data_IF_177090323497
#
_entry.id   IF_177090323497
#
_cell.length_a   1.000
_cell.length_b   1.000
_cell.length_c   1.000
_cell.angle_alpha   90.00
_cell.angle_beta   90.00
_cell.angle_gamma   90.00
#
_symmetry.space_group_name_H-M   'P 1'
#
loop_
_entity.id
_entity.type
_entity.pdbx_description
1 polymer ?
#
# COMPACT_ATOMS: atom_id res chain seq x y z
N UNK A 1 13.26 -4.91 6.34
CA UNK A 1 12.67 -5.56 4.87
C UNK A 1 13.45 -5.17 3.93
N UNK A 2 13.45 -5.96 3.24
CA UNK A 2 13.83 -4.51 1.96
C UNK A 2 13.57 -3.99 1.37
N UNK A 3 13.76 -2.54 1.59
CA UNK A 3 13.70 -1.05 1.36
C UNK A 3 13.00 -1.49 -0.53
N UNK A 4 13.59 -2.29 -1.02
CA UNK A 4 13.26 -2.37 -2.30
C UNK A 4 11.65 -2.46 -2.90
N UNK A 5 10.75 -3.04 -1.29
CA UNK A 5 9.64 -3.57 -1.60
C UNK A 5 8.11 -2.36 -1.30
N UNK A 6 8.95 -1.26 -0.74
CA UNK A 6 8.34 -0.16 0.13
C UNK A 6 8.40 0.98 -0.01
N UNK A 7 7.32 1.86 0.59
CA UNK A 7 7.48 3.33 0.13
C UNK A 7 7.71 3.82 1.89
N UNK A 8 7.81 4.94 2.55
CA UNK A 8 8.03 5.21 3.55
C UNK A 8 7.14 6.56 3.92
N UNK A 9 6.33 6.64 4.86
CA UNK A 9 5.17 8.22 5.07
C UNK A 9 5.93 8.26 6.99
N UNK A 10 5.71 9.38 7.01
CA UNK A 10 5.57 9.95 8.61
C UNK A 10 4.39 9.95 9.36
N UNK A 11 3.73 9.81 9.98
CA UNK A 11 2.36 9.74 10.63
C UNK A 11 2.45 9.78 12.11
N UNK A 12 2.12 11.27 12.38
CA UNK A 12 2.49 11.58 14.18
C UNK A 12 3.50 11.23 13.99
N UNK A 13 4.68 11.59 13.50
CA UNK A 13 6.07 11.71 14.21
C UNK A 13 6.62 10.65 13.78
N UNK A 14 5.77 9.13 13.58
CA UNK A 14 6.34 7.99 13.34
C UNK A 14 6.45 7.65 12.29
N UNK A 15 7.63 6.64 11.77
CA UNK A 15 7.74 5.98 10.03
C UNK A 15 6.84 4.90 10.40
N UNK A 16 6.54 5.03 9.07
CA UNK A 16 5.50 3.62 8.62
C UNK A 16 6.05 3.01 7.58
N UNK A 17 6.39 1.56 6.98
CA UNK A 17 6.56 1.30 5.76
C UNK A 17 5.26 1.24 4.98
N UNK A 18 5.04 1.46 3.84
CA UNK A 18 3.70 1.09 2.91
C UNK A 18 4.21 -0.28 2.19
N UNK A 19 3.73 -1.41 2.49
CA UNK A 19 4.10 -2.08 1.84
C UNK A 19 2.56 -3.26 1.55
N UNK A 20 2.79 -3.51 -0.08
CA UNK A 20 2.15 -3.95 -0.78
C UNK A 20 2.20 -5.87 -0.59
N UNK A 21 1.51 -5.99 0.84
CA UNK A 21 1.08 -7.78 0.18
C UNK A 21 0.27 -8.55 -0.39
N UNK A 22 0.01 -9.59 -0.19
CA UNK A 22 -0.90 -10.60 -0.88
C UNK A 22 -2.13 -10.45 -0.20
N UNK A 23 -2.08 -9.56 1.19
CA UNK A 23 -3.08 -10.02 2.28
C UNK A 23 -3.98 -8.69 1.61
N UNK A 24 -2.84 -6.76 1.71
CA UNK A 24 -3.47 -5.95 0.58
C UNK A 24 -3.82 -6.19 -0.61
N UNK A 25 -3.42 -6.81 -1.09
CA UNK A 25 -4.14 -6.86 -2.63
C UNK A 25 -5.05 -7.75 -3.28
N UNK A 26 -5.40 -8.49 -2.21
CA UNK A 26 -7.30 -9.03 -1.90
C UNK A 26 -8.21 -8.62 -1.22
N UNK A 27 -7.75 -7.77 -0.24
CA UNK A 27 -8.67 -6.16 0.41
C UNK A 27 -8.97 -5.18 -1.17
N UNK A 28 -8.04 -4.61 -1.66
CA UNK A 28 -7.71 -3.79 -2.22
C UNK A 28 -8.69 -4.50 -3.99
N UNK A 29 -8.29 -5.55 -3.98
CA UNK A 29 -9.15 -6.53 -5.32
C UNK A 29 -10.76 -6.91 -4.94
N UNK A 30 -11.12 -7.19 -3.65
CA UNK A 30 -12.16 -6.85 -2.62
C UNK A 30 -13.02 -5.79 -3.30
N UNK A 31 -12.53 -4.59 -3.10
CA UNK A 31 -13.29 -3.34 -3.29
C UNK A 31 -12.96 -2.60 -4.47
N UNK A 32 -11.89 -2.56 -5.65
CA UNK A 32 -12.09 -1.66 -6.70
C UNK A 32 -11.88 -2.62 -7.43
N UNK A 33 -12.54 -4.49 -7.31
CA UNK A 33 -12.95 -5.11 -8.88
C UNK A 33 -11.18 -5.52 -9.43
N UNK A 34 -9.97 -5.12 -8.46
CA UNK A 34 -8.66 -5.40 -9.21
C UNK A 34 -7.92 -4.32 -8.68
N UNK A 35 -6.61 -4.12 -8.83
CA UNK A 35 -5.39 -3.24 -8.43
C UNK A 35 -5.24 -2.46 -9.87
N UNK A 36 -5.47 -2.73 -10.86
CA UNK A 36 -5.73 -1.92 -12.08
C UNK A 36 -6.56 -1.00 -11.78
N UNK A 37 -8.28 -1.29 -11.37
CA UNK A 37 -9.15 -0.03 -11.27
C UNK A 37 -8.51 0.79 -10.42
N UNK A 38 -8.20 0.23 -8.80
CA UNK A 38 -7.61 1.72 -7.86
C UNK A 38 -6.52 2.13 -8.56
N UNK A 39 -5.73 2.26 -9.61
CA UNK A 39 -4.59 2.77 -10.48
C UNK A 39 -5.53 3.93 -11.06
N UNK A 40 -6.21 3.82 -11.80
CA UNK A 40 -7.45 4.47 -12.49
C UNK A 40 -7.53 5.73 -11.88
N UNK A 41 -8.62 4.76 -10.01
CA UNK A 41 -9.19 5.90 -9.73
C UNK A 41 -8.20 6.76 -9.18
N UNK A 42 -6.93 6.39 -8.70
CA UNK A 42 -5.53 7.05 -7.97
C UNK A 42 -5.57 8.22 -9.11
N UNK A 43 -5.48 8.25 -10.66
CA UNK A 43 -4.76 8.19 -11.68
C UNK A 43 -6.14 9.76 -11.77
N UNK A 44 -7.18 9.51 -11.93
CA UNK A 44 -8.19 10.14 -12.61
C UNK A 44 -8.85 11.05 -11.42
N UNK A 45 -8.34 11.14 -9.83
CA UNK A 45 -9.18 11.73 -8.88
C UNK A 45 -8.20 13.14 -9.04
N UNK A 46 -8.90 14.12 -9.96
CA UNK A 46 -9.00 15.63 -9.65
C UNK A 46 -9.38 16.20 -8.32
N UNK A 47 -10.30 15.51 -8.00
CA UNK A 47 -11.13 16.06 -6.57
C UNK A 47 -10.30 15.23 -5.58
N UNK A 48 -9.33 15.88 -4.87
CA UNK A 48 -8.38 15.66 -3.77
C UNK A 48 -9.83 15.20 -2.62
N UNK A 49 -10.46 16.12 -2.55
CA UNK A 49 -11.58 16.20 -1.30
C UNK A 49 -11.96 15.28 -1.14
N UNK A 50 -12.65 14.55 -2.49
CA UNK A 50 -13.42 12.78 -2.54
C UNK A 50 -12.75 12.13 -2.89
N UNK A 51 -11.71 12.01 -2.85
CA UNK A 51 -10.58 10.76 -2.42
C UNK A 51 -9.89 10.69 -1.11
N UNK A 52 -10.12 11.56 -0.24
CA UNK A 52 -9.45 11.37 1.22
C UNK A 52 -9.76 10.13 1.81
N UNK A 53 -11.15 10.06 2.09
CA UNK A 53 -11.17 8.52 2.49
C UNK A 53 -10.84 7.45 1.79
N UNK A 54 -10.59 7.52 0.34
CA UNK A 54 -10.06 5.98 -0.23
C UNK A 54 -8.50 6.65 0.54
N UNK A 55 -7.62 7.57 0.25
CA UNK A 55 -6.52 7.97 0.76
C UNK A 55 -5.98 7.58 2.22
N UNK A 56 -6.98 7.81 2.89
CA UNK A 56 -6.79 6.89 4.31
C UNK A 56 -6.96 6.17 4.88
N UNK A 57 -8.08 4.75 4.08
CA UNK A 57 -7.91 3.65 3.72
C UNK A 57 -7.20 3.22 3.20
N UNK A 58 -6.12 3.53 2.12
CA UNK A 58 -5.13 2.70 1.60
C UNK A 58 -3.95 3.03 2.17
N UNK A 59 -4.10 4.05 3.23
CA UNK A 59 -2.29 4.55 3.99
C UNK A 59 -2.48 3.68 5.04
N UNK A 60 -3.77 3.48 5.45
CA UNK A 60 -4.16 2.55 6.97
C UNK A 60 -3.76 1.17 6.64
N UNK A 61 -4.65 0.60 5.27
CA UNK A 61 -4.13 -0.62 5.00
C UNK A 61 -2.79 -1.13 4.86
N UNK A 62 -2.15 -0.73 3.87
CA UNK A 62 -0.62 -0.62 3.48
C UNK A 62 0.47 -0.41 4.69
N UNK A 63 -0.02 0.83 5.36
CA UNK A 63 0.94 0.62 6.37
C UNK A 63 0.99 -0.33 7.81
N UNK A 64 -0.46 -0.83 7.92
CA UNK A 64 -0.52 -1.74 8.68
C UNK A 64 0.17 -3.23 8.27
N UNK A 65 0.25 -3.24 7.19
CA UNK A 65 1.23 -4.17 6.67
C UNK A 65 2.31 -4.66 7.24
N UNK A 66 2.95 -3.47 6.89
CA UNK A 66 4.61 -3.33 7.82
C UNK A 66 3.81 -4.07 9.66
N UNK A 67 3.39 -3.25 10.10
CA UNK A 67 3.09 -3.39 11.49
C UNK A 67 2.42 -5.05 11.22
N UNK A 68 1.72 -5.88 10.84
CA UNK A 68 1.27 -7.13 10.90
C UNK A 68 2.26 -7.99 10.63
N UNK A 69 3.57 -7.99 10.02
CA UNK A 69 4.26 -8.31 9.64
C UNK A 69 5.45 -8.62 10.30
N UNK A 70 5.36 -7.28 11.55
CA UNK A 70 6.48 -7.38 12.42
C UNK A 70 5.96 -8.29 13.68
N UNK A 71 4.89 -8.07 13.87
CA UNK A 71 4.13 -8.91 14.94
C UNK A 71 3.93 -10.23 14.08
N UNK A 72 3.55 -10.29 13.49
CA UNK A 72 4.24 -11.75 13.38
C UNK A 72 5.63 -12.79 13.31
N UNK A 73 6.46 -12.00 12.99
CA UNK A 73 7.73 -12.35 13.10
C UNK A 73 8.49 -11.54 14.99
N UNK A 74 7.99 -11.11 15.23
CA UNK A 74 7.93 -11.17 17.30
C UNK A 74 6.11 -10.96 17.79
N UNK A 75 6.16 -11.82 18.11
CA UNK A 75 5.10 -11.94 19.05
C UNK A 75 4.77 -11.58 20.60
N UNK A 76 6.20 -11.46 21.16
CA UNK A 76 6.26 -10.81 22.39
C UNK A 76 6.44 -9.37 22.42
N UNK A 77 6.87 -8.81 21.19
CA UNK A 77 7.02 -7.07 20.58
C UNK A 77 5.57 -6.56 19.73
N UNK A 78 4.64 -6.71 20.55
CA UNK A 78 3.58 -6.28 19.30
C UNK A 78 3.30 -4.91 18.85
N UNK A 79 3.40 -4.28 17.60
CA UNK A 79 3.27 -3.30 17.92
C UNK A 79 1.40 -3.07 17.35
N UNK A 80 1.00 -1.93 17.91
CA UNK A 80 -0.58 -1.44 18.02
C UNK A 80 -0.34 -0.94 16.46
N UNK A 81 -1.78 -1.86 15.28
CA UNK A 81 -2.33 -1.06 13.96
C UNK A 81 -2.49 -0.07 14.07
N UNK A 82 -2.29 1.31 13.25
CA UNK A 82 -2.87 2.47 12.75
C UNK A 82 -4.48 2.11 12.48
N UNK A 83 -5.13 2.72 13.16
CA UNK A 83 -6.47 2.96 12.86
C UNK A 83 -6.65 4.27 11.67
N UNK A 84 -7.97 4.44 10.85
CA UNK A 84 -8.40 5.39 10.18
C UNK A 84 -8.69 6.47 10.70
N UNK A 85 -9.18 7.18 12.14
CA UNK A 85 -9.23 8.25 12.63
C UNK A 85 -8.08 8.53 13.09
N UNK A 86 -6.97 7.73 13.93
CA UNK A 86 -6.08 7.89 13.86
C UNK A 86 -4.94 8.72 13.27
N UNK A 87 -5.15 8.29 11.21
CA UNK A 87 -4.00 8.47 10.49
C UNK A 87 -5.36 10.27 10.06
N UNK A 88 -6.52 10.15 9.99
CA UNK A 88 -7.02 11.12 10.14
C UNK A 88 -6.72 12.23 11.12
N UNK A 89 -6.69 12.46 12.33
CA UNK A 89 -6.42 13.17 13.24
C UNK A 89 -4.26 13.67 13.37
N UNK A 90 -3.65 12.10 12.83
CA UNK A 90 -2.33 12.80 13.17
C UNK A 90 -2.17 13.06 11.44
N UNK A 91 -2.34 13.62 10.34
CA UNK A 91 -2.28 14.46 9.18
C UNK A 91 -2.71 15.37 8.71
N UNK A 92 -2.13 15.87 8.00
CA UNK A 92 -2.73 17.28 7.25
C UNK A 92 -2.77 16.96 5.82
N UNK A 93 -3.63 17.76 5.69
CA UNK A 93 -4.11 17.96 4.01
C UNK A 93 -3.32 17.79 3.07
N UNK A 94 -2.33 18.61 3.23
CA UNK A 94 -0.69 18.72 2.36
C UNK A 94 0.10 17.11 2.61
N UNK A 95 0.50 16.67 4.14
CA UNK A 95 0.67 15.69 3.92
C UNK A 95 -0.23 14.15 3.13
N UNK A 96 -1.12 14.23 2.97
CA UNK A 96 -2.34 13.02 2.78
C UNK A 96 -1.67 13.32 1.03
N UNK A 97 -1.72 14.61 0.56
CA UNK A 97 -1.26 15.14 -0.60
C UNK A 97 0.36 13.96 -1.25
N UNK A 98 1.33 14.05 -0.10
CA UNK A 98 2.33 13.59 -0.52
C UNK A 98 2.31 11.62 -0.56
N UNK A 99 1.46 11.37 0.35
CA UNK A 99 1.10 10.01 0.23
C UNK A 99 0.58 9.30 -0.59
N UNK A 100 -0.19 10.04 -1.40
CA UNK A 100 -0.96 9.35 -2.65
C UNK A 100 0.28 8.95 -3.39
N UNK A 101 1.53 9.67 -3.67
CA UNK A 101 3.24 9.19 -4.61
C UNK A 101 3.41 8.04 -3.95
N UNK A 102 3.55 7.97 -2.28
CA UNK A 102 4.20 6.77 -1.41
C UNK A 102 3.16 5.82 -1.97
N UNK A 103 1.69 5.48 -1.96
CA UNK A 103 0.84 4.90 -2.22
C UNK A 103 1.16 4.12 -3.50
N UNK A 104 1.56 4.87 -4.45
CA UNK A 104 1.63 4.17 -5.91
C UNK A 104 3.43 3.74 -6.21
N UNK A 105 3.91 4.52 -5.45
CA UNK A 105 5.12 3.81 -5.28
C UNK A 105 5.30 2.09 -4.91
N UNK A 106 4.27 2.24 -3.66
CA UNK A 106 4.23 1.02 -3.05
C UNK A 106 3.85 0.07 -3.72
N UNK A 107 2.86 0.62 -4.31
CA UNK A 107 1.95 -0.32 -5.56
C UNK A 107 3.04 -1.20 -6.33
N UNK A 108 3.56 -0.01 -7.19
CA UNK A 108 4.48 -0.26 -8.47
C UNK A 108 5.52 -1.46 -8.04
N UNK A 109 6.27 -1.17 -6.86
CA UNK A 109 7.14 -2.00 -6.23
C UNK A 109 6.67 -3.59 -6.03
N UNK A 110 5.51 -3.39 -5.43
CA UNK A 110 4.69 -4.65 -5.23
C UNK A 110 4.56 -5.81 -5.85
N UNK A 111 4.00 -4.88 -7.24
CA UNK A 111 3.36 -5.88 -8.28
C UNK A 111 4.74 -6.46 -9.34
N UNK A 112 5.89 -5.42 -9.19
CA UNK A 112 7.01 -5.17 -10.36
C UNK A 112 7.59 -7.03 -9.88
N UNK A 113 7.81 -7.52 -9.00
CA UNK A 113 8.18 -8.67 -8.99
C UNK A 113 6.70 -9.86 -9.90
N UNK A 114 5.57 -9.39 -10.20
CA UNK A 114 4.58 -10.22 -10.92
C UNK A 114 5.03 -10.29 -12.43
N UNK A 115 5.46 -8.94 -12.63
CA UNK A 115 5.35 -8.49 -14.30
C UNK A 115 6.89 -9.55 -14.31
N UNK A 116 7.58 -9.16 -13.80
CA UNK A 116 8.83 -10.47 -14.09
C UNK A 116 8.37 -11.62 -14.32
N UNK A 117 7.46 -12.09 -13.03
CA UNK A 117 7.42 -13.53 -13.27
C UNK A 117 6.68 -13.86 -14.60
N UNK A 118 5.56 -13.20 -15.05
CA UNK A 118 5.19 -13.54 -15.97
C UNK A 118 5.42 -14.16 -17.56
N UNK A 119 6.89 -12.79 -17.52
CA UNK A 119 7.25 -12.92 -18.88
C UNK A 119 8.25 -14.08 -19.11
N UNK A 120 8.84 -15.06 -18.31
CA UNK A 120 9.40 -16.10 -18.25
C UNK A 120 8.67 -17.52 -18.59
N UNK A 121 6.99 -17.29 -18.25
CA UNK A 121 6.79 -18.88 -18.55
C UNK A 121 6.21 -19.03 -20.54
N UNK A 122 6.43 -18.14 -21.03
CA UNK A 122 6.28 -18.49 -22.46
C UNK A 122 7.69 -18.80 -23.46
N UNK A 123 8.50 -19.94 -23.40
CA UNK A 123 9.20 -20.57 -24.45
C UNK A 123 9.28 -21.86 -23.08
N UNK A 124 9.40 -22.88 -23.25
CA UNK A 124 9.16 -24.28 -23.44
C UNK A 124 8.52 -24.65 -24.43
N UNK A 125 9.10 -24.57 -25.56
CA UNK A 125 8.40 -25.16 -26.75
C UNK A 125 8.95 -26.50 -26.94
N UNK A 126 8.18 -27.43 -26.91
CA UNK A 126 7.96 -29.05 -26.95
C UNK A 126 8.49 -29.39 -28.47
N UNK A 127 9.70 -29.87 -28.49
CA UNK A 127 10.85 -29.99 -30.29
C UNK A 127 11.75 -30.89 -30.02
#
# INVERSE_FOLDING_TARGET
MSKERSAAITIGGKEYELVLTTRATKEIAGRYGGLENLGDRLMKSENFEMALDEIIWLITLLANQSVLIHNLQHPEDKKEPLTQDAVELLTSPFELAGYKEAIMEAMYKGTKRNIESEMDSKNAQVG
#
